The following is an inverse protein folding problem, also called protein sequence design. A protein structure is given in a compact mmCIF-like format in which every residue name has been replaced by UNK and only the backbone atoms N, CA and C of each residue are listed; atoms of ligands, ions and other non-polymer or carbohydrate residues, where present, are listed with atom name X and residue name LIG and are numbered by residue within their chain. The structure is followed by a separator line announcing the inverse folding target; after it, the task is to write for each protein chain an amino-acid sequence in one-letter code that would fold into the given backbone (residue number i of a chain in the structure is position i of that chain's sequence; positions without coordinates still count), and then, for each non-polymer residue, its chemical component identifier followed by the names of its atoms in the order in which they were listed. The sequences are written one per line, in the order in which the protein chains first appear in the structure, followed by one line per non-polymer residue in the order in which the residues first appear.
data_IF_552916198388
#
_entry.id   IF_552916198388
#
_cell.length_a   1.000
_cell.length_b   1.000
_cell.length_c   1.000
_cell.angle_alpha   90.00
_cell.angle_beta   90.00
_cell.angle_gamma   90.00
#
_symmetry.space_group_name_H-M   'P 1'
#
loop_
_entity.id
_entity.type
_entity.pdbx_description
1 polymer ?
#
# COMPACT_ATOMS: atom_id res chain seq x y z
N UNK A 1 -51.56 6.31 -1.94
CA UNK A 1 -52.16 7.61 -2.78
C UNK A 1 -50.47 7.59 -3.41
N UNK A 2 -50.93 8.24 -5.35
CA UNK A 2 -50.02 8.50 -5.68
C UNK A 2 -50.37 10.11 -4.97
N UNK A 3 -48.91 10.36 -5.21
CA UNK A 3 -48.48 11.77 -4.85
C UNK A 3 -48.17 12.27 -6.09
N UNK A 4 -48.85 13.15 -6.56
CA UNK A 4 -48.68 13.84 -7.79
C UNK A 4 -46.73 14.50 -7.75
N UNK A 5 -46.11 14.10 -8.42
CA UNK A 5 -44.99 15.13 -8.64
C UNK A 5 -44.88 16.02 -9.34
N UNK A 6 -44.58 17.39 -9.10
CA UNK A 6 -44.07 18.70 -9.99
C UNK A 6 -43.07 18.17 -10.79
N UNK A 7 -42.40 17.24 -11.27
CA UNK A 7 -41.17 16.77 -12.03
C UNK A 7 -41.83 17.25 -13.91
N UNK A 8 -43.44 16.94 -13.72
CA UNK A 8 -43.70 17.44 -15.04
C UNK A 8 -43.58 18.98 -15.28
N UNK A 9 -43.25 19.56 -14.39
CA UNK A 9 -43.57 21.22 -14.76
C UNK A 9 -42.04 21.75 -14.68
N UNK A 10 -41.29 21.22 -13.49
CA UNK A 10 -39.69 21.84 -13.37
C UNK A 10 -38.67 20.41 -12.94
N UNK A 11 -38.04 21.28 -14.02
CA UNK A 11 -36.23 20.55 -14.15
C UNK A 11 -34.92 20.79 -13.33
N UNK A 12 -35.87 21.70 -12.44
CA UNK A 12 -34.77 22.37 -11.38
C UNK A 12 -33.95 21.41 -10.39
N UNK A 13 -34.66 20.04 -10.40
CA UNK A 13 -33.86 19.02 -9.28
C UNK A 13 -34.19 19.44 -7.75
N UNK A 14 -34.31 20.21 -7.33
CA UNK A 14 -34.48 21.04 -6.69
C UNK A 14 -35.85 20.96 -5.36
N UNK A 15 -36.44 19.58 -5.87
CA UNK A 15 -37.98 19.66 -5.10
C UNK A 15 -37.94 18.07 -4.47
N UNK A 16 -39.19 18.22 -3.32
CA UNK A 16 -39.30 17.41 -2.71
C UNK A 16 -40.28 15.98 -3.57
N UNK A 17 -39.69 14.93 -4.60
CA UNK A 17 -39.47 14.08 -5.11
C UNK A 17 -39.96 12.83 -4.80
N UNK A 18 -40.99 12.21 -4.92
CA UNK A 18 -41.51 11.23 -4.54
C UNK A 18 -40.74 10.02 -5.30
N UNK A 19 -40.34 10.10 -6.72
CA UNK A 19 -39.55 9.05 -6.75
C UNK A 19 -38.63 8.93 -6.14
N UNK A 20 -37.33 7.20 -6.13
CA UNK A 20 -36.28 7.25 -5.82
C UNK A 20 -35.19 8.70 -6.41
N UNK A 21 -34.35 8.91 -6.00
CA UNK A 21 -33.48 9.81 -6.13
C UNK A 21 -32.62 9.05 -7.08
N UNK A 22 -32.40 9.74 -8.07
CA UNK A 22 -32.06 9.31 -9.63
C UNK A 22 -30.06 10.02 -8.79
N UNK A 23 -29.90 9.81 -7.86
CA UNK A 23 -28.34 10.28 -7.83
C UNK A 23 -27.72 9.89 -8.76
N UNK A 24 -26.80 10.46 -9.69
CA UNK A 24 -26.30 9.97 -10.66
C UNK A 24 -24.57 9.93 -10.01
N UNK A 25 -24.49 10.29 -9.20
CA UNK A 25 -23.07 9.85 -7.94
C UNK A 25 -22.89 8.86 -6.81
N UNK A 26 -24.34 8.26 -6.83
CA UNK A 26 -23.84 7.20 -6.26
C UNK A 26 -23.56 5.61 -6.12
N UNK A 27 -22.73 5.64 -7.78
CA UNK A 27 -22.22 4.39 -8.47
C UNK A 27 -20.78 5.04 -8.32
N UNK A 28 -20.43 5.55 -7.51
CA UNK A 28 -18.29 5.24 -7.30
C UNK A 28 -18.25 4.12 -6.40
N UNK A 29 -19.14 3.53 -6.58
CA UNK A 29 -18.91 2.19 -5.63
C UNK A 29 -17.24 1.46 -5.86
N UNK A 30 -16.72 1.80 -6.92
CA UNK A 30 -15.03 1.09 -7.33
C UNK A 30 -14.31 2.74 -7.33
N UNK A 31 -13.25 2.87 -6.34
CA UNK A 31 -12.86 3.81 -6.80
C UNK A 31 -11.86 3.37 -8.22
N UNK A 32 -11.24 4.00 -8.54
CA UNK A 32 -10.93 3.80 -9.96
C UNK A 32 -8.88 3.31 -9.72
N UNK A 33 -8.58 1.97 -9.36
CA UNK A 33 -7.13 1.98 -8.69
C UNK A 33 -6.35 2.25 -9.96
N UNK A 34 -6.49 2.50 -10.78
CA UNK A 34 -5.59 2.87 -12.15
C UNK A 34 -5.03 4.77 -11.51
N UNK A 35 -4.34 4.89 -11.22
CA UNK A 35 -4.15 6.62 -11.68
C UNK A 35 -2.75 7.14 -11.99
N UNK A 36 -1.89 7.50 -12.49
CA UNK A 36 -0.96 8.06 -12.76
C UNK A 36 0.01 8.12 -11.55
N UNK A 37 -0.28 8.27 -10.10
CA UNK A 37 0.38 8.03 -8.94
C UNK A 37 1.02 6.28 -8.73
N UNK A 38 -0.26 5.75 -8.93
CA UNK A 38 0.10 3.80 -9.06
C UNK A 38 0.69 3.27 -10.29
N UNK A 39 0.67 4.25 -11.47
CA UNK A 39 1.79 3.55 -12.99
C UNK A 39 3.24 4.35 -12.69
N UNK A 40 3.60 5.38 -11.65
CA UNK A 40 4.63 5.96 -11.78
C UNK A 40 5.53 5.23 -10.49
N UNK A 41 4.80 4.88 -9.61
CA UNK A 41 5.09 4.75 -8.42
C UNK A 41 4.51 3.14 -7.23
N UNK A 42 5.07 1.80 -8.31
CA UNK A 42 4.66 0.49 -8.10
C UNK A 42 5.16 0.37 -6.45
N UNK A 43 4.21 -0.31 -6.53
CA UNK A 43 5.05 -0.83 -4.64
C UNK A 43 6.07 -2.04 -5.11
N UNK A 44 7.30 -1.59 -4.86
CA UNK A 44 8.76 -2.33 -4.63
C UNK A 44 8.73 -2.94 -4.09
N UNK A 45 9.12 -4.87 -4.64
CA UNK A 45 9.11 -6.02 -3.25
C UNK A 45 10.22 -6.14 -2.66
N UNK A 46 11.36 -4.92 -3.04
CA UNK A 46 12.71 -5.24 -2.92
C UNK A 46 12.84 -3.89 -1.52
N UNK A 47 12.05 -4.44 -0.49
CA UNK A 47 12.62 -4.08 1.02
C UNK A 47 13.24 -4.29 2.10
N UNK A 48 13.47 -6.00 1.59
CA UNK A 48 14.29 -6.35 2.68
C UNK A 48 15.68 -5.39 2.37
N UNK A 49 16.08 -5.58 4.09
CA UNK A 49 17.11 -5.19 3.89
C UNK A 49 18.31 -5.80 3.09
N UNK A 50 19.29 -5.32 2.38
CA UNK A 50 20.33 -5.92 1.99
C UNK A 50 21.12 -6.92 2.75
N UNK A 51 21.56 -7.96 2.19
CA UNK A 51 22.64 -8.72 2.70
C UNK A 51 23.71 -8.14 3.51
N UNK A 52 24.35 -8.44 4.72
CA UNK A 52 25.07 -7.98 5.02
C UNK A 52 26.68 -7.93 4.19
N UNK A 53 27.31 -7.35 3.77
CA UNK A 53 29.07 -7.69 3.27
C UNK A 53 29.71 -8.01 4.72
N UNK A 54 29.55 -8.13 5.53
CA UNK A 54 30.16 -8.80 6.83
C UNK A 54 30.40 -9.95 6.48
N UNK A 55 32.32 -10.19 6.04
CA UNK A 55 32.49 -11.45 6.63
C UNK A 55 32.02 -12.34 7.69
N UNK A 56 31.31 -13.73 7.15
CA UNK A 56 30.69 -14.58 8.00
C UNK A 56 31.51 -14.79 9.69
N UNK A 57 31.75 -14.59 10.24
CA UNK A 57 32.53 -15.44 11.41
C UNK A 57 32.45 -16.66 11.58
N UNK A 58 33.43 -17.07 10.66
CA UNK A 58 33.64 -18.16 10.58
C UNK A 58 34.52 -18.84 11.78
N UNK A 59 34.46 -19.89 12.53
CA UNK A 59 35.46 -20.03 14.02
C UNK A 59 36.63 -20.15 13.05
N UNK A 60 37.22 -19.30 13.18
CA UNK A 60 38.88 -19.92 12.85
C UNK A 60 39.17 -20.87 13.37
N UNK A 61 39.40 -21.94 14.01
CA UNK A 61 40.41 -22.65 14.75
C UNK A 61 41.51 -22.34 14.33
N UNK A 62 42.74 -21.86 14.90
CA UNK A 62 43.59 -22.35 14.79
C UNK A 62 44.22 -23.74 14.83
N UNK A 63 44.84 -24.05 13.41
CA UNK A 63 44.90 -25.76 13.83
C UNK A 63 45.94 -26.23 14.74
N UNK A 64 47.03 -25.41 15.09
CA UNK A 64 48.36 -25.19 16.26
C UNK A 64 48.29 -25.28 17.51
N UNK A 65 48.11 -25.88 17.83
CA UNK A 65 47.92 -25.61 19.74
C UNK A 65 49.26 -23.99 19.74
N UNK A 66 48.78 -23.12 20.66
CA UNK A 66 49.98 -22.16 20.66
C UNK A 66 51.29 -22.73 21.71
N UNK A 67 51.93 -22.69 20.77
CA UNK A 67 53.29 -23.24 21.75
C UNK A 67 54.01 -21.95 22.79
N UNK A 68 53.86 -22.13 24.41
CA UNK A 68 53.99 -21.62 25.60
C UNK A 68 55.18 -21.09 25.48
N UNK A 69 56.03 -20.67 24.72
CA UNK A 69 57.67 -20.14 24.85
C UNK A 69 57.46 -18.56 25.69
N UNK A 70 57.37 -18.48 26.94
CA UNK A 70 57.45 -16.95 27.48
C UNK A 70 58.71 -16.92 27.40
N UNK A 71 59.08 -15.68 27.35
CA UNK A 71 60.46 -15.11 27.39
C UNK A 71 60.81 -14.69 28.89
N UNK A 72 61.24 -14.88 29.99
CA UNK A 72 61.33 -15.08 31.29
C UNK A 72 63.15 -15.24 31.67
N UNK A 73 63.88 -14.15 31.43
CA UNK A 73 65.05 -14.44 31.32
C UNK A 73 65.33 -13.12 32.67
#
# INVERSE_FOLDING_TARGET
LKRKCICDLCTCGRHHCPHLPTKIYDKIEKPCLLSEYTENYPLYHCYLPRESFKPKMEYQKAPIPMEGLTTSS
#
